data_IF_550605779497
#
_entry.id   IF_550605779497
#
_cell.length_a   1.000
_cell.length_b   1.000
_cell.length_c   1.000
_cell.angle_alpha   90.00
_cell.angle_beta   90.00
_cell.angle_gamma   90.00
#
_symmetry.space_group_name_H-M   'P 1'
#
loop_
_entity.id
_entity.type
_entity.pdbx_description
1 polymer ?
#
# COMPACT_ATOMS: atom_id res chain seq x y z
N UNK A 1 12.08 -1.00 8.21
CA UNK A 1 10.93 -1.76 8.22
C UNK A 1 9.90 -1.03 7.41
N UNK A 2 9.32 -1.85 6.40
CA UNK A 2 8.33 -0.98 5.33
C UNK A 2 6.74 -1.48 6.56
N UNK A 3 6.17 -0.14 6.58
CA UNK A 3 4.44 -0.65 6.85
C UNK A 3 3.39 0.05 5.93
N UNK A 4 2.93 -0.62 6.01
CA UNK A 4 1.09 -0.43 5.71
C UNK A 4 -0.01 -0.89 6.11
N UNK A 5 -1.33 -1.45 6.02
CA UNK A 5 -2.49 -1.34 6.30
C UNK A 5 -3.58 -2.32 5.49
N UNK A 6 -3.64 -3.48 6.03
CA UNK A 6 -4.59 -4.65 4.77
C UNK A 6 -5.87 -3.82 4.15
N UNK A 7 -6.87 -3.15 5.44
CA UNK A 7 -7.99 -2.21 4.71
C UNK A 7 -7.25 -0.91 3.93
N UNK A 8 -6.46 -0.50 4.13
CA UNK A 8 -5.83 0.33 3.15
C UNK A 8 -5.73 0.43 1.96
N UNK A 9 -4.68 -1.15 1.33
CA UNK A 9 -4.30 -1.08 0.91
C UNK A 9 -6.15 -2.14 -0.34
N UNK A 10 -7.25 -2.72 0.49
CA UNK A 10 -8.57 -2.63 -0.19
C UNK A 10 -8.82 -1.33 -0.83
N UNK A 11 -9.13 -0.34 -0.28
CA UNK A 11 -9.84 0.90 -0.01
C UNK A 11 -8.98 1.54 -1.38
N UNK A 12 -7.21 1.67 -1.29
CA UNK A 12 -6.93 1.99 -2.93
C UNK A 12 -7.67 1.20 -3.89
N UNK A 13 -7.51 -0.70 -4.05
CA UNK A 13 -7.92 -0.61 -5.26
C UNK A 13 -9.51 -0.53 -5.32
N UNK A 14 -10.11 -0.51 -4.37
CA UNK A 14 -11.89 0.12 -4.83
C UNK A 14 -11.57 1.21 -5.12
N UNK A 15 -10.68 2.67 -5.09
CA UNK A 15 -10.70 3.58 -5.47
C UNK A 15 -10.45 3.50 -6.91
N UNK A 16 -9.12 2.84 -7.12
CA UNK A 16 -9.00 2.61 -8.41
C UNK A 16 -9.90 1.90 -9.24
N UNK A 17 -10.56 1.25 -8.90
CA UNK A 17 -11.98 0.61 -9.55
C UNK A 17 -11.55 -0.90 -10.21
N UNK A 18 -10.98 -1.32 -9.04
CA UNK A 18 -10.74 -2.56 -9.15
C UNK A 18 -12.04 -3.13 -8.94
N UNK A 19 -12.83 -4.64 -9.72
CA UNK A 19 -13.46 -5.25 -8.82
C UNK A 19 -13.37 -6.29 -7.56
N UNK A 20 -14.75 -6.33 -6.67
CA UNK A 20 -14.17 -6.75 -5.47
C UNK A 20 -13.29 -8.43 -5.62
N UNK A 21 -13.65 -9.45 -6.42
CA UNK A 21 -13.52 -10.72 -6.78
C UNK A 21 -12.12 -10.36 -7.50
N UNK A 22 -11.63 -9.24 -8.01
CA UNK A 22 -10.09 -9.57 -8.52
C UNK A 22 -9.08 -8.83 -7.73
N UNK A 23 -9.39 -8.50 -6.08
CA UNK A 23 -9.03 -7.96 -4.98
C UNK A 23 -7.31 -8.57 -4.41
N UNK A 24 -7.87 -10.16 -4.38
CA UNK A 24 -6.99 -10.81 -3.88
C UNK A 24 -6.04 -11.15 -5.11
N UNK A 25 -6.07 -11.13 -6.46
CA UNK A 25 -5.33 -11.78 -7.51
C UNK A 25 -4.40 -10.18 -8.06
N UNK A 26 -5.08 -8.77 -7.86
CA UNK A 26 -4.25 -7.82 -8.20
C UNK A 26 -3.23 -7.43 -6.57
N UNK A 27 -3.64 -7.43 -5.36
CA UNK A 27 -2.66 -7.84 -4.34
C UNK A 27 -1.26 -8.62 -4.99
N UNK A 28 -1.40 -9.86 -4.91
CA UNK A 28 -0.23 -10.90 -5.56
C UNK A 28 0.38 -10.16 -7.16
N UNK A 29 0.28 -9.70 -7.44
CA UNK A 29 0.53 -8.65 -8.39
C UNK A 29 1.26 -7.76 -7.51
N UNK A 30 1.01 -6.87 -6.96
CA UNK A 30 1.47 -5.65 -6.50
C UNK A 30 2.62 -6.35 -5.32
N UNK A 31 2.50 -7.53 -4.87
CA UNK A 31 3.38 -7.90 -3.89
C UNK A 31 4.78 -8.35 -5.12
N UNK A 32 4.72 -8.27 -6.27
CA UNK A 32 5.80 -8.73 -6.98
C UNK A 32 6.08 -7.81 -7.33
N UNK A 33 6.24 -6.19 -6.90
CA UNK A 33 7.13 -5.10 -7.27
C UNK A 33 8.64 -5.44 -6.35
N UNK A 34 8.55 -5.79 -5.60
CA UNK A 34 10.01 -6.36 -4.89
C UNK A 34 10.74 -6.72 -5.70
N UNK A 35 10.50 -7.71 -6.94
CA UNK A 35 11.38 -8.18 -7.91
C UNK A 35 11.02 -8.44 -9.39
N UNK A 36 10.05 -7.24 -9.85
CA UNK A 36 9.89 -7.11 -11.07
C UNK A 36 9.60 -5.39 -10.96
N UNK A 37 9.50 -4.99 -12.82
CA UNK A 37 8.99 -3.79 -13.00
C UNK A 37 7.71 -3.56 -12.91
N UNK A 38 7.28 -2.43 -12.29
CA UNK A 38 5.75 -1.77 -12.30
C UNK A 38 5.13 -2.14 -14.27
N UNK A 39 6.14 -1.68 -15.39
CA UNK A 39 5.32 -2.44 -16.68
C UNK A 39 5.51 -4.10 -16.50
N UNK A 40 6.11 -5.22 -16.09
CA UNK A 40 5.86 -6.07 -16.00
C UNK A 40 4.37 -6.55 -15.52
N UNK A 41 4.46 -6.05 -13.83
CA UNK A 41 3.22 -6.10 -13.23
C UNK A 41 1.73 -5.35 -14.23
N UNK A 42 1.87 -4.47 -14.26
CA UNK A 42 1.11 -3.27 -15.43
C UNK A 42 0.45 -4.51 -16.67
N UNK A 43 1.50 -5.27 -16.94
CA UNK A 43 1.05 -6.18 -17.98
C UNK A 43 0.36 -7.37 -17.91
N UNK A 44 0.75 -7.99 -17.02
CA UNK A 44 0.22 -9.08 -16.04
C UNK A 44 -0.96 -8.53 -15.64
N UNK A 45 -1.24 -7.40 -14.92
CA UNK A 45 -2.42 -7.23 -14.59
C UNK A 45 -3.87 -6.71 -16.04
N UNK A 46 -2.97 -6.61 -16.83
CA UNK A 46 -4.18 -6.15 -18.16
C UNK A 46 -4.33 -7.61 -18.46
N UNK A 47 -3.20 -8.05 -19.00
CA UNK A 47 -3.23 -9.44 -20.12
C UNK A 47 -3.61 -10.50 -19.31
N UNK A 48 -3.62 -10.75 -17.63
CA UNK A 48 -3.40 -12.11 -16.93
C UNK A 48 -4.79 -12.01 -16.35
N UNK A 49 -4.92 -10.85 -15.80
CA UNK A 49 -5.91 -10.53 -14.95
C UNK A 49 -7.19 -9.74 -15.43
N UNK A 50 -7.14 -9.45 -16.50
CA UNK A 50 -8.25 -8.80 -17.15
C UNK A 50 -8.91 -7.79 -16.59
N UNK A 51 -8.19 -6.29 -16.09
CA UNK A 51 -7.85 -5.37 -15.64
C UNK A 51 -7.67 -4.56 -16.61
N UNK A 52 -8.79 -2.98 -17.18
CA UNK A 52 -8.30 -2.66 -18.02
C UNK A 52 -6.62 -1.53 -17.51
N UNK A 53 -6.41 -1.21 -19.12
CA UNK A 53 -5.00 -0.18 -18.35
C UNK A 53 -4.97 0.89 -17.55
N UNK A 54 -6.15 1.67 -17.61
CA UNK A 54 -6.57 2.61 -17.32
C UNK A 54 -6.41 2.23 -15.63
N UNK A 55 -7.13 1.20 -14.87
CA UNK A 55 -7.30 0.79 -13.70
C UNK A 55 -5.93 0.47 -13.12
N UNK A 56 -5.24 -0.40 -14.49
CA UNK A 56 -3.69 -0.63 -13.69
C UNK A 56 -2.71 0.39 -13.77
N UNK A 57 -3.12 1.43 -14.34
CA UNK A 57 -2.23 3.04 -14.29
C UNK A 57 -2.53 3.65 -13.10
N UNK A 58 -3.80 3.54 -12.76
CA UNK A 58 -4.35 4.14 -11.63
C UNK A 58 -3.69 3.39 -10.35
N UNK A 59 -3.81 2.25 -10.05
CA UNK A 59 -3.05 1.58 -9.27
C UNK A 59 -1.52 1.81 -9.44
N UNK A 60 -0.76 1.72 -10.53
CA UNK A 60 0.48 2.72 -10.36
C UNK A 60 1.00 3.70 -9.77
N UNK A 61 0.48 4.69 -9.88
CA UNK A 61 0.17 6.26 -9.45
C UNK A 61 0.50 5.41 -7.97
N UNK A 62 -0.25 5.08 -6.83
CA UNK A 62 -0.46 5.19 -5.91
C UNK A 62 0.80 3.53 -4.91
N UNK A 63 0.40 2.61 -5.80
CA UNK A 63 2.09 1.82 -5.51
C UNK A 63 3.52 1.92 -5.72
N UNK A 64 3.45 3.48 -6.42
CA UNK A 64 4.97 4.16 -6.21
C UNK A 64 5.06 5.39 -4.93
N UNK A 65 3.75 5.60 -3.97
CA UNK A 65 3.61 6.56 -3.45
C UNK A 65 4.41 5.61 -1.93
N UNK A 66 5.63 6.10 -1.84
CA UNK A 66 6.63 5.61 -0.34
C UNK A 66 7.48 7.17 0.21
N UNK A 67 7.29 6.56 1.60
CA UNK A 67 8.12 8.11 2.39
C UNK A 67 7.97 7.69 3.68
N UNK A 68 8.45 8.67 4.39
CA UNK A 68 8.34 9.20 5.83
C UNK A 68 6.92 8.82 6.48
N UNK A 69 6.74 8.34 7.95
CA UNK A 69 5.44 7.94 7.91
C UNK A 69 4.67 9.00 7.92
N UNK A 70 4.81 9.92 9.13
CA UNK A 70 3.61 10.98 9.36
C UNK A 70 3.69 12.05 7.96
N UNK A 71 5.03 12.38 6.90
CA UNK A 71 4.44 12.80 5.70
C UNK A 71 3.42 12.35 4.80
N UNK A 72 3.29 11.07 4.90
CA UNK A 72 2.62 10.17 3.89
C UNK A 72 1.36 10.33 4.02
N UNK A 73 1.25 9.79 5.83
CA UNK A 73 -0.39 9.92 6.22
C UNK A 73 -0.81 11.21 6.23
N UNK A 74 -0.12 12.15 6.18
CA UNK A 74 -0.74 13.53 6.16
C UNK A 74 -1.50 13.69 4.44
N UNK A 75 -0.62 13.55 3.71
CA UNK A 75 -0.86 13.60 2.03
C UNK A 75 -2.49 12.36 2.22
N UNK A 76 -2.36 11.23 2.75
CA UNK A 76 -3.52 10.45 2.31
C UNK A 76 -4.89 11.06 3.71
N UNK A 77 -4.63 11.90 4.41
CA UNK A 77 -5.46 12.59 4.78
C UNK A 77 -6.06 14.05 4.38
N UNK A 78 -5.10 14.60 3.42
CA UNK A 78 -5.70 15.92 2.73
C UNK A 78 -6.96 16.26 2.48
N UNK A 79 -7.45 17.40 2.46
CA UNK A 79 -8.83 17.90 1.94
C UNK A 79 -9.16 17.31 0.63
N UNK A 80 -9.84 16.31 0.02
CA UNK A 80 -10.08 16.17 -1.59
C UNK A 80 -9.60 14.22 -1.66
N UNK A 81 -8.85 14.16 -0.32
CA UNK A 81 -8.53 12.33 -0.89
C UNK A 81 -9.41 11.67 -0.71
N UNK A 82 -9.46 10.81 -2.23
CA UNK A 82 -10.58 9.50 -2.06
C UNK A 82 -10.07 8.64 -1.01
N UNK A 83 -9.60 8.49 -0.35
CA UNK A 83 -9.32 7.60 0.77
C UNK A 83 -10.27 8.18 2.20
N UNK A 84 -10.47 9.48 1.98
CA UNK A 84 -11.61 9.79 3.35
C UNK A 84 -12.87 9.46 2.77
N UNK A 85 -13.81 8.72 1.77
CA UNK A 85 -14.58 8.67 1.21
C UNK A 85 -14.91 6.97 1.58
N UNK A 86 -13.76 6.48 1.97
CA UNK A 86 -13.89 5.11 1.89
C UNK A 86 -13.52 4.62 3.87
N UNK A 87 -14.62 3.56 4.11
CA UNK A 87 -14.59 3.79 5.85
C UNK A 87 -13.57 3.00 6.15
N UNK A 88 -13.37 2.08 5.69
CA UNK A 88 -12.63 1.17 5.55
C UNK A 88 -11.04 1.57 5.82
N UNK A 89 -11.08 2.57 4.51
CA UNK A 89 -8.92 3.40 4.62
C UNK A 89 -9.48 4.39 5.87
N UNK A 90 -10.21 4.85 6.17
CA UNK A 90 -9.91 6.04 7.31
C UNK A 90 -10.03 5.15 8.53
N UNK A 91 -10.62 3.89 9.08
CA UNK A 91 -10.22 3.16 9.82
C UNK A 91 -8.63 2.95 10.14
N UNK A 92 -7.93 2.69 8.91
CA UNK A 92 -6.66 2.38 8.76
C UNK A 92 -5.54 3.50 8.70
N UNK A 93 -5.81 4.67 8.17
CA UNK A 93 -5.48 5.91 8.60
C UNK A 93 -5.14 6.13 10.09
N UNK A 94 -6.77 6.14 10.86
CA UNK A 94 -6.76 6.54 12.31
C UNK A 94 -5.40 5.29 12.83
N UNK A 95 -5.73 3.83 12.81
CA UNK A 95 -4.57 2.75 13.38
C UNK A 95 -3.57 3.36 13.20
N UNK A 96 -2.93 3.24 11.79
CA UNK A 96 -1.54 4.30 11.50
C UNK A 96 -1.31 5.72 12.31
N UNK A 97 -2.35 6.43 11.95
CA UNK A 97 -1.65 7.65 13.04
C UNK A 97 -1.07 7.30 14.66
N UNK A 98 -2.32 6.62 15.24
CA UNK A 98 -2.08 5.86 16.39
C UNK A 98 -0.26 5.46 16.75
N UNK A 99 -0.12 4.10 15.44
CA UNK A 99 1.01 3.46 15.59
C UNK A 99 2.46 4.68 15.33
N UNK A 100 2.21 5.52 14.15
CA UNK A 100 3.01 6.19 13.74
C UNK A 100 3.71 7.40 14.84
N UNK A 101 2.94 7.81 15.79
CA UNK A 101 2.77 8.51 16.34
C UNK A 101 3.62 8.36 18.29
N UNK A 102 3.17 6.78 17.96
CA UNK A 102 3.98 5.80 19.24
C UNK A 102 5.55 5.63 18.88
N UNK A 103 5.68 5.37 17.26
CA UNK A 103 6.92 5.16 17.19
C UNK A 103 7.94 6.74 17.45
N UNK A 104 7.25 7.64 16.63
CA UNK A 104 8.05 8.88 17.04
C UNK A 104 8.13 9.16 18.37
N UNK A 105 7.85 8.68 19.27
CA UNK A 105 8.05 9.01 20.92
C UNK A 105 8.85 7.81 21.47
N UNK A 106 9.10 6.59 20.36
CA UNK A 106 9.46 5.59 21.01
C UNK A 106 11.36 6.02 20.12
N UNK A 107 11.37 7.11 19.60
CA UNK A 107 12.31 7.24 18.84
C UNK A 107 12.89 6.34 17.54
N UNK A 108 11.78 5.52 17.00
CA UNK A 108 11.88 4.41 16.17
C UNK A 108 11.49 4.74 14.75
N UNK A 109 10.53 5.73 14.68
CA UNK A 109 10.28 6.34 13.21
C UNK A 109 10.89 6.47 12.24
N UNK A 110 12.19 6.82 12.96
CA UNK A 110 13.29 6.97 11.76
C UNK A 110 13.76 5.48 11.21
N UNK A 111 13.29 4.41 11.49
CA UNK A 111 13.62 3.31 11.31
C UNK A 111 12.28 2.47 9.72
N UNK A 112 11.54 2.99 9.93
CA UNK A 112 9.85 2.89 9.42
C UNK A 112 9.99 3.71 8.31
N UNK A 113 9.55 3.31 7.26
CA UNK A 113 9.16 3.79 5.86
C UNK A 113 7.44 3.88 5.73
N UNK A 114 6.60 4.40 5.64
CA UNK A 114 5.70 4.27 4.66
C UNK A 114 5.39 3.66 3.38
N UNK A 115 5.06 2.42 3.10
CA UNK A 115 5.14 2.30 1.53
C UNK A 115 3.82 1.32 0.90
N UNK A 116 3.11 2.06 0.65
CA UNK A 116 1.65 1.15 -0.02
C UNK A 116 1.94 0.67 -1.31
N UNK A 117 3.23 0.14 -1.62
CA UNK A 117 3.75 -1.19 -2.42
C UNK A 117 3.96 -2.58 -1.65
N UNK A 118 3.45 -2.31 -0.70
CA UNK A 118 3.50 -3.64 0.57
C UNK A 118 2.13 -4.14 0.80
N UNK A 119 2.06 -5.26 0.03
CA UNK A 119 1.03 -6.23 -0.54
C UNK A 119 1.11 -7.74 0.36
N UNK A 120 1.71 -7.97 1.64
CA UNK A 120 2.02 -9.13 2.23
C UNK A 120 1.11 -9.77 2.93
N UNK A 121 0.65 -10.90 2.90
CA UNK A 121 -0.49 -11.83 3.23
C UNK A 121 -1.75 -10.95 3.39
N UNK A 122 -2.11 -10.29 2.17
CA UNK A 122 -3.66 -9.60 2.09
C UNK A 122 -4.65 -10.41 2.25
N UNK A 123 -4.57 -12.11 2.25
CA UNK A 123 -5.27 -13.29 2.50
C UNK A 123 -5.41 -13.60 4.03
N UNK A 124 -5.19 -13.26 5.12
CA UNK A 124 -4.97 -13.18 5.99
C UNK A 124 -5.05 -12.05 6.90
N UNK A 125 -3.97 -10.77 6.87
CA UNK A 125 -4.05 -10.12 8.00
C UNK A 125 -4.96 -8.91 7.71
N UNK A 126 -5.96 -8.49 8.46
CA UNK A 126 -6.96 -7.46 8.63
C UNK A 126 -6.50 -6.04 9.45
N UNK A 127 -5.20 -5.89 9.74
CA UNK A 127 -4.58 -4.59 10.01
C UNK A 127 -3.33 -4.02 9.58
N UNK A 128 -2.76 -3.98 10.59
CA UNK A 128 -1.45 -3.10 9.99
C UNK A 128 -0.39 -4.89 9.52
N UNK A 129 0.73 -4.21 8.44
CA UNK A 129 1.29 -5.31 7.72
C UNK A 129 2.56 -4.82 7.28
N UNK A 130 3.84 -4.88 8.22
CA UNK A 130 5.00 -4.51 7.82
C UNK A 130 5.94 -5.80 7.33
N UNK A 131 7.53 -5.05 6.96
CA UNK A 131 8.13 -6.35 5.99
C UNK A 131 9.39 -5.49 6.73
N UNK A 132 10.70 -6.36 6.78
CA UNK A 132 11.87 -6.04 7.24
C UNK A 132 12.58 -6.06 6.60
N UNK A 133 13.68 -5.56 6.11
CA UNK A 133 14.40 -4.89 4.43
C UNK A 133 15.55 -5.02 4.77
N UNK A 134 16.74 -5.42 5.09
CA UNK A 134 18.26 -5.72 5.71
C UNK A 134 18.96 -4.62 4.62
N UNK A 135 19.50 -3.51 4.94
CA UNK A 135 20.02 -2.58 4.23
C UNK A 135 21.61 -2.88 3.84
N UNK A 136 21.95 -3.55 4.24
CA UNK A 136 23.57 -4.39 3.92
C UNK A 136 23.49 -4.42 2.80
N UNK A 137 24.82 -4.21 2.03
CA UNK A 137 25.27 -5.06 1.10
C UNK A 137 25.75 -6.49 1.41
N UNK A 138 25.14 -7.67 0.74
CA UNK A 138 26.05 -8.55 0.80
C UNK A 138 27.50 -8.65 0.34
N UNK A 139 28.16 -8.64 1.06
CA UNK A 139 29.96 -8.57 -0.25
C UNK A 139 30.09 -9.92 -1.14
#
# INVERSE_FOLDING_TARGET
IKLNHGKLLDGMLEICGVPPEKFRTICSSIDKLDKQSFDQIRKEMVEEKGLTAEVADRIGNFVKERGPPLELLAKLQDKGSKFLENEGSVHALDDLEILFNALEKSKSINRVVFDLSLARGFDYYTGVIYGAVFKGATR
#
